data_IF_753326579192
#
_entry.id   IF_753326579192
#
_cell.length_a   1.000
_cell.length_b   1.000
_cell.length_c   1.000
_cell.angle_alpha   90.00
_cell.angle_beta   90.00
_cell.angle_gamma   90.00
#
_symmetry.space_group_name_H-M   'P 1'
#
loop_
_entity.id
_entity.type
_entity.pdbx_description
1 polymer ?
#
# COMPACT_ATOMS: atom_id res chain seq x y z
N UNK A 1 5.83 -5.70 12.26
CA UNK A 1 5.03 -5.75 11.02
C UNK A 1 5.28 -5.01 9.64
N UNK A 2 5.02 -5.33 8.43
CA UNK A 2 5.64 -5.43 7.43
C UNK A 2 5.39 -4.20 6.58
N UNK A 3 5.62 -3.55 5.77
CA UNK A 3 5.05 -2.25 4.98
C UNK A 3 5.68 -2.64 3.91
N UNK A 4 4.42 -3.14 2.81
CA UNK A 4 4.76 -3.66 1.59
C UNK A 4 4.41 -1.79 0.61
N UNK A 5 5.15 -2.25 -0.34
CA UNK A 5 5.00 -1.07 -1.28
C UNK A 5 5.17 -1.44 -2.28
N UNK A 6 4.51 -0.68 -3.73
CA UNK A 6 4.88 -0.51 -5.03
C UNK A 6 4.65 0.88 -5.25
N UNK A 7 6.20 1.61 -5.43
CA UNK A 7 6.28 2.74 -5.83
C UNK A 7 6.62 3.18 -6.87
N UNK A 8 6.59 3.63 -8.31
CA UNK A 8 7.72 4.13 -9.22
C UNK A 8 8.11 5.28 -9.03
N UNK A 9 7.19 6.35 -8.22
CA UNK A 9 7.04 8.10 -8.11
C UNK A 9 7.39 8.35 -6.75
N UNK A 10 7.66 7.12 -5.52
CA UNK A 10 7.49 7.51 -3.89
C UNK A 10 6.79 7.92 -3.45
N UNK A 11 5.30 8.50 -4.39
CA UNK A 11 3.63 9.09 -3.59
C UNK A 11 3.64 7.93 -2.81
N UNK A 12 3.44 6.91 -3.26
CA UNK A 12 3.07 5.42 -2.82
C UNK A 12 3.65 4.98 -1.01
N UNK A 13 4.78 5.12 -1.09
CA UNK A 13 5.93 4.60 -0.89
C UNK A 13 6.02 5.75 0.99
N UNK A 14 6.10 7.01 0.58
CA UNK A 14 5.32 7.98 1.21
C UNK A 14 4.20 7.82 2.51
N UNK A 15 3.18 7.56 1.56
CA UNK A 15 1.78 6.94 2.75
C UNK A 15 1.95 6.22 3.44
N UNK A 16 2.33 4.83 2.18
CA UNK A 16 2.87 4.33 3.33
C UNK A 16 3.55 3.71 4.95
N UNK A 17 4.77 4.52 4.71
CA UNK A 17 5.54 4.88 5.54
C UNK A 17 5.22 6.05 7.13
N UNK A 18 4.05 6.74 6.22
CA UNK A 18 3.66 7.75 7.22
C UNK A 18 2.69 6.59 8.30
N UNK A 19 1.93 6.15 7.71
CA UNK A 19 0.91 5.25 8.43
C UNK A 19 1.79 3.59 9.22
N UNK A 20 2.24 3.12 8.21
CA UNK A 20 3.54 2.28 9.04
C UNK A 20 3.62 2.14 9.96
N UNK A 21 4.80 3.48 9.84
CA UNK A 21 5.55 3.72 11.06
C UNK A 21 4.60 4.31 11.88
N UNK A 22 3.37 4.97 12.12
CA UNK A 22 2.67 5.57 13.05
C UNK A 22 2.61 4.26 13.74
N UNK A 23 1.99 2.94 13.73
CA UNK A 23 1.13 2.30 13.85
C UNK A 23 2.89 1.15 14.43
N UNK A 24 3.64 1.31 13.93
CA UNK A 24 5.00 0.45 14.50
C UNK A 24 6.18 0.68 14.05
N UNK A 25 6.80 2.20 14.75
CA UNK A 25 8.15 2.18 14.25
C UNK A 25 9.23 1.37 14.17
N UNK A 26 9.19 0.31 14.06
CA UNK A 26 10.03 -0.91 14.38
C UNK A 26 9.42 -1.75 12.88
N UNK A 27 8.63 -1.41 12.04
CA UNK A 27 7.90 -1.77 10.92
C UNK A 27 9.28 -2.28 9.97
N UNK A 28 9.53 -3.30 9.41
CA UNK A 28 10.28 -3.29 8.40
C UNK A 28 9.71 -3.31 6.63
N UNK A 29 10.49 -2.34 6.27
CA UNK A 29 10.14 -1.90 5.09
C UNK A 29 10.84 -3.06 3.53
N UNK A 30 9.44 -3.58 3.05
CA UNK A 30 9.73 -4.48 1.69
C UNK A 30 8.93 -3.63 -0.05
N UNK A 31 10.42 -3.27 -0.13
CA UNK A 31 9.88 -2.33 -1.90
C UNK A 31 10.02 -3.56 -2.59
N UNK A 32 8.73 -3.72 -3.49
CA UNK A 32 8.38 -4.36 -4.53
C UNK A 32 8.38 -3.88 -5.82
N UNK A 33 8.35 -2.32 -6.15
CA UNK A 33 9.29 -1.95 -7.36
C UNK A 33 10.27 -2.33 -7.49
N UNK A 34 11.34 -2.53 -6.88
CA UNK A 34 12.55 -3.20 -7.40
C UNK A 34 12.44 -3.90 -8.14
N UNK A 35 12.72 -4.31 -9.29
CA UNK A 35 12.81 -5.04 -10.37
C UNK A 35 13.97 -6.15 -10.32
N UNK A 36 14.89 -6.16 -9.21
CA UNK A 36 16.19 -6.94 -8.91
C UNK A 36 15.52 -8.01 -7.80
N UNK A 37 14.50 -7.51 -6.60
CA UNK A 37 13.94 -8.10 -5.51
C UNK A 37 12.85 -9.26 -6.19
N UNK A 38 12.47 -9.56 -7.84
CA UNK A 38 11.28 -9.66 -8.37
C UNK A 38 11.28 -11.04 -7.47
N UNK A 39 12.02 -12.09 -7.51
CA UNK A 39 12.32 -13.54 -6.66
C UNK A 39 11.96 -13.92 -5.73
N UNK A 40 11.85 -12.59 -4.73
CA UNK A 40 11.91 -13.03 -3.01
C UNK A 40 10.45 -13.51 -3.09
N UNK A 41 10.39 -14.19 -1.64
CA UNK A 41 9.05 -15.06 -1.29
C UNK A 41 9.14 -14.59 -0.01
N UNK A 42 7.89 -14.07 0.65
CA UNK A 42 7.83 -14.06 1.75
C UNK A 42 6.66 -14.23 2.44
N UNK A 43 6.42 -14.92 3.90
CA UNK A 43 5.37 -16.03 3.98
C UNK A 43 5.54 -15.54 5.85
N UNK A 44 4.50 -15.02 5.90
CA UNK A 44 3.96 -13.87 7.41
C UNK A 44 3.06 -15.01 7.95
N UNK A 45 3.18 -15.03 9.33
CA UNK A 45 2.53 -15.93 10.28
C UNK A 45 1.49 -14.96 10.47
N UNK A 46 0.33 -15.67 11.18
CA UNK A 46 -1.04 -15.05 11.97
C UNK A 46 -0.59 -14.03 12.87
N UNK A 47 0.48 -13.96 13.76
CA UNK A 47 1.01 -13.22 14.79
C UNK A 47 1.78 -11.63 14.05
N UNK A 48 1.87 -11.64 12.75
CA UNK A 48 2.57 -10.44 11.88
C UNK A 48 1.71 -9.97 11.54
N UNK A 49 1.24 -8.22 10.76
CA UNK A 49 0.95 -7.56 10.48
C UNK A 49 1.19 -7.11 8.79
N UNK A 50 0.02 -7.51 8.32
CA UNK A 50 0.97 -6.42 6.81
C UNK A 50 0.32 -5.09 6.52
N UNK A 51 1.09 -4.41 6.20
CA UNK A 51 -0.02 -3.01 5.39
C UNK A 51 0.71 -3.06 4.20
N UNK A 52 0.07 -3.04 3.29
CA UNK A 52 0.04 -3.42 1.37
C UNK A 52 -0.01 -1.49 1.10
N UNK A 53 0.62 -1.12 0.45
CA UNK A 53 0.24 0.28 -0.62
C UNK A 53 1.10 0.41 -1.92
N UNK A 54 -0.04 0.47 -2.74
CA UNK A 54 0.03 0.19 -4.02
C UNK A 54 -0.94 1.27 -4.85
N UNK A 55 -0.47 2.09 -5.80
CA UNK A 55 -0.93 3.17 -6.75
C UNK A 55 -1.82 2.71 -7.32
N UNK A 56 -2.64 3.92 -7.78
CA UNK A 56 -3.68 3.34 -8.81
C UNK A 56 -3.69 3.90 -9.90
N UNK A 57 -3.61 3.36 -11.27
CA UNK A 57 -3.13 3.78 -12.86
C UNK A 57 -4.80 2.91 -13.50
N UNK A 58 -5.06 3.96 -13.76
CA UNK A 58 -6.32 3.74 -15.03
C UNK A 58 -7.39 3.47 -14.14
N UNK A 59 -7.69 3.30 -12.28
CA UNK A 59 -8.74 2.93 -11.88
C UNK A 59 -8.58 1.29 -11.79
N UNK A 60 -7.43 1.22 -11.41
CA UNK A 60 -6.53 -0.41 -11.41
C UNK A 60 -5.52 -0.22 -10.82
N UNK A 61 -5.27 -1.79 -10.04
CA UNK A 61 -3.74 -1.58 -9.19
C UNK A 61 -3.09 -2.33 -10.62
N UNK A 62 -1.61 -1.29 -10.71
CA UNK A 62 -0.93 -1.90 -11.80
C UNK A 62 -0.44 -3.49 -12.01
N UNK A 63 -0.51 -4.33 -13.04
CA UNK A 63 -0.76 -5.74 -13.16
C UNK A 63 0.93 -6.54 -12.66
N UNK A 64 2.06 -5.81 -12.47
CA UNK A 64 3.22 -5.82 -12.38
C UNK A 64 3.02 -5.85 -10.67
N UNK A 65 2.67 -4.91 -10.24
CA UNK A 65 1.92 -5.22 -8.41
C UNK A 65 1.64 -6.54 -7.94
N UNK A 66 0.04 -6.63 -8.11
CA UNK A 66 -0.43 -7.80 -8.06
C UNK A 66 0.42 -9.15 -8.67
N UNK A 67 1.34 -9.00 -9.24
CA UNK A 67 2.16 -10.42 -9.87
C UNK A 67 3.11 -10.24 -8.60
N UNK A 68 3.55 -9.56 -8.24
CA UNK A 68 4.81 -9.39 -6.85
C UNK A 68 3.94 -9.70 -5.80
N UNK A 69 2.77 -9.31 -5.74
CA UNK A 69 2.35 -9.34 -4.20
C UNK A 69 1.68 -10.94 -4.23
N UNK A 70 1.79 -11.54 -5.10
CA UNK A 70 1.24 -13.03 -4.92
C UNK A 70 2.20 -13.49 -4.91
N UNK A 71 3.66 -13.21 -4.76
CA UNK A 71 5.11 -13.83 -3.63
C UNK A 71 4.42 -13.74 -2.49
N UNK A 72 3.90 -13.00 -1.72
CA UNK A 72 3.56 -12.64 -0.39
C UNK A 72 2.23 -13.80 0.02
N UNK A 73 2.69 -14.77 1.04
CA UNK A 73 1.61 -15.10 1.77
C UNK A 73 2.00 -15.09 3.02
N UNK A 74 0.49 -15.40 3.70
CA UNK A 74 -0.04 -15.03 4.87
C UNK A 74 -0.91 -16.20 5.75
N UNK A 75 -0.92 -16.20 6.83
CA UNK A 75 -1.57 -17.48 7.36
C UNK A 75 -2.66 -17.23 8.37
N UNK A 76 -3.96 -16.42 8.04
CA UNK A 76 -4.77 -15.54 8.46
C UNK A 76 -4.55 -14.43 8.97
N UNK A 77 -3.35 -13.68 8.38
CA UNK A 77 -2.36 -12.75 8.86
C UNK A 77 -3.15 -11.50 8.72
N UNK A 78 -3.24 -10.76 9.89
CA UNK A 78 -3.87 -8.75 9.35
C UNK A 78 -3.45 -8.29 8.48
N UNK A 79 -4.23 -7.86 7.43
CA UNK A 79 -3.44 -6.63 6.90
C UNK A 79 -4.19 -5.33 6.45
N UNK A 80 -3.84 -4.19 6.49
CA UNK A 80 -4.35 -3.03 6.23
C UNK A 80 -3.70 -2.76 4.38
N UNK A 81 -4.93 -2.31 3.85
CA UNK A 81 -4.78 -2.09 2.44
C UNK A 81 -5.13 -0.74 2.05
N UNK A 82 -3.83 -0.03 1.00
CA UNK A 82 -3.67 1.76 0.95
C UNK A 82 -3.44 1.33 -0.56
N UNK A 83 -4.25 2.09 -0.94
CA UNK A 83 -4.58 2.14 -2.65
C UNK A 83 -4.37 4.37 -2.48
N UNK A 84 -2.81 4.54 -3.19
CA UNK A 84 -3.07 5.73 -3.47
C UNK A 84 -3.13 6.55 -4.74
N UNK A 85 -4.10 7.19 -4.75
CA UNK A 85 -4.32 8.03 -6.41
C UNK A 85 -3.97 9.54 -6.36
N UNK A 86 -4.19 9.91 -7.85
CA UNK A 86 -3.80 11.20 -8.27
C UNK A 86 -5.12 12.12 -8.09
N UNK A 87 -5.92 12.01 -6.93
CA UNK A 87 -6.92 12.94 -7.02
C UNK A 87 -8.17 13.12 -7.75
N UNK A 88 -8.22 11.87 -9.07
CA UNK A 88 -8.97 11.67 -9.74
C UNK A 88 -10.32 10.77 -9.63
N UNK A 89 -10.35 9.33 -8.97
CA UNK A 89 -10.85 7.94 -8.71
C UNK A 89 -9.41 6.96 -8.49
N UNK A 90 -10.36 6.47 -7.57
CA UNK A 90 -9.86 5.05 -7.46
C UNK A 90 -10.31 3.42 -8.33
N UNK A 91 -11.37 3.54 -8.80
CA UNK A 91 -12.59 2.78 -9.12
C UNK A 91 -12.62 1.51 -8.27
N UNK A 92 -12.13 0.90 -9.02
CA UNK A 92 -11.95 -1.09 -8.88
C UNK A 92 -10.35 -1.48 -7.80
N UNK A 93 -9.72 -0.25 -7.93
CA UNK A 93 -8.41 -0.97 -7.38
C UNK A 93 -8.32 -1.36 -6.24
N UNK A 94 -9.10 -0.84 -5.00
CA UNK A 94 -9.07 -1.02 -3.70
C UNK A 94 -10.09 -2.82 -3.84
N UNK A 95 -10.88 -2.72 -4.26
CA UNK A 95 -11.42 -4.60 -4.51
C UNK A 95 -10.37 -5.42 -4.88
N UNK A 96 -10.02 -4.59 -6.28
CA UNK A 96 -8.71 -5.66 -6.51
C UNK A 96 -7.83 -6.05 -5.49
N UNK A 97 -7.03 -5.20 -4.91
CA UNK A 97 -6.10 -4.81 -4.09
C UNK A 97 -6.56 -6.15 -2.98
N UNK A 98 -7.73 -6.18 -2.55
CA UNK A 98 -8.59 -6.94 -1.42
C UNK A 98 -8.79 -8.07 -1.86
N UNK A 99 -9.26 -8.74 -2.88
CA UNK A 99 -8.94 -9.91 -3.24
C UNK A 99 -8.10 -10.72 -3.66
N UNK A 100 -6.78 -9.74 -4.07
CA UNK A 100 -5.43 -10.66 -4.35
C UNK A 100 -5.11 -10.52 -2.86
N UNK A 101 -5.02 -9.88 -1.79
CA UNK A 101 -4.26 -10.11 -0.69
C UNK A 101 -5.08 -11.11 0.23
N UNK A 102 -6.47 -11.31 0.09
CA UNK A 102 -7.20 -12.59 0.68
C UNK A 102 -7.26 -13.55 0.15
N UNK A 103 -6.39 -14.05 -0.97
CA UNK A 103 -6.51 -15.14 -1.96
C UNK A 103 -5.13 -15.37 -1.22
N UNK A 104 -4.10 -14.94 -1.14
CA UNK A 104 -2.73 -14.99 -0.25
C UNK A 104 -3.23 -15.25 0.82
N UNK A 105 -3.89 -15.32 1.44
CA UNK A 105 -4.09 -16.23 2.93
C UNK A 105 -4.03 -14.84 4.48
N UNK A 106 -4.27 -13.65 3.57
CA UNK A 106 -4.88 -12.44 4.91
C UNK A 106 -6.20 -12.48 5.25
N UNK A 107 -6.23 -11.67 5.74
CA UNK A 107 -7.63 -11.28 6.31
C UNK A 107 -6.79 -9.68 6.45
N UNK A 108 -7.87 -9.05 5.71
CA UNK A 108 -7.98 -7.77 5.76
C UNK A 108 -8.71 -6.84 6.69
N UNK A 109 -8.60 -6.28 7.62
CA UNK A 109 -9.02 -5.35 8.97
C UNK A 109 -8.95 -4.11 8.60
N UNK A 110 -8.66 -3.13 7.75
CA UNK A 110 -8.33 -2.17 7.48
C UNK A 110 -8.36 -1.62 6.03
N UNK A 111 -8.99 -0.70 4.97
CA UNK A 111 -9.14 -0.24 3.83
C UNK A 111 -8.89 1.24 4.30
N UNK A 112 -7.57 1.72 3.42
CA UNK A 112 -7.59 3.74 3.10
C UNK A 112 -7.22 3.96 1.95
N UNK A 113 -8.06 4.97 1.31
CA UNK A 113 -7.94 5.79 -0.09
C UNK A 113 -7.16 6.90 0.17
N UNK A 114 -5.90 6.85 -0.31
CA UNK A 114 -5.12 8.34 0.20
C UNK A 114 -5.14 9.01 -1.21
N UNK A 115 -4.80 10.56 -1.16
CA UNK A 115 -4.52 11.18 -2.49
C UNK A 115 -2.87 11.81 -2.27
N UNK A 116 -2.35 11.09 -3.27
CA UNK A 116 -0.57 11.57 -3.74
C UNK A 116 -0.95 12.63 -4.72
N UNK A 117 0.27 13.07 -4.84
CA UNK A 117 0.59 13.72 -6.68
C UNK A 117 0.48 13.33 -7.40
N UNK A 118 -0.10 13.11 -8.78
CA UNK A 118 -0.54 12.43 -9.98
C UNK A 118 0.96 12.33 -10.22
N UNK A 119 1.40 11.21 -10.66
CA UNK A 119 2.43 10.44 -11.20
C UNK A 119 3.36 10.95 -12.46
N UNK A 120 2.00 11.75 -13.55
CA UNK A 120 2.09 11.80 -14.92
C UNK A 120 1.85 13.27 -14.70
N UNK A 121 0.45 13.49 -14.86
CA UNK A 121 0.21 15.09 -14.58
C UNK A 121 0.40 15.72 -13.02
N UNK A 122 1.59 16.07 -12.73
CA UNK A 122 2.14 16.43 -11.50
C UNK A 122 1.05 18.03 -11.13
N UNK A 123 0.60 18.29 -12.10
CA UNK A 123 -0.39 20.04 -11.38
C UNK A 123 -1.44 19.13 -10.58
N UNK A 124 -2.02 17.86 -10.63
CA UNK A 124 -3.18 17.49 -10.06
C UNK A 124 -2.82 16.83 -8.62
N UNK A 125 -3.29 17.09 -7.87
CA UNK A 125 -2.67 17.39 -6.05
C UNK A 125 -1.07 17.25 -5.82
N UNK A 126 -0.74 18.19 -6.56
CA UNK A 126 0.78 18.50 -6.63
C UNK A 126 0.87 19.07 -4.90
N UNK A 127 2.15 18.40 -4.71
CA UNK A 127 3.18 18.13 -3.32
C UNK A 127 2.47 17.44 -2.27
N UNK A 128 1.22 16.44 -2.82
CA UNK A 128 0.39 15.87 -1.96
C UNK A 128 0.95 14.22 -1.66
N UNK A 129 1.16 13.87 -0.39
CA UNK A 129 0.22 14.35 0.63
C UNK A 129 0.98 15.00 0.94
N UNK A 130 0.45 16.26 1.72
CA UNK A 130 0.93 17.33 2.24
C UNK A 130 0.72 16.82 4.24
N UNK A 131 0.98 18.35 4.67
CA UNK A 131 1.10 17.86 6.01
C UNK A 131 -0.29 17.81 6.73
N UNK A 132 -1.30 18.18 6.11
CA UNK A 132 -2.61 18.20 6.58
C UNK A 132 -3.13 16.70 6.08
N UNK A 133 -2.80 15.92 5.04
CA UNK A 133 -2.88 14.63 4.86
C UNK A 133 -2.04 13.81 6.11
N UNK A 134 -1.02 14.07 5.94
CA UNK A 134 0.27 13.39 7.11
C UNK A 134 -0.82 13.43 8.59
N UNK A 135 -1.31 14.51 9.04
CA UNK A 135 -2.74 14.52 9.86
C UNK A 135 -3.24 13.85 10.05
N UNK A 136 -3.95 13.18 8.82
CA UNK A 136 -5.26 12.50 8.67
C UNK A 136 -4.67 10.85 8.96
N UNK A 137 -3.58 10.49 7.89
CA UNK A 137 -3.12 9.32 7.98
C UNK A 137 -2.74 8.81 9.61
N UNK A 138 -2.49 9.77 10.35
CA UNK A 138 -1.63 9.31 11.52
C UNK A 138 -3.12 9.20 12.42
N UNK A 139 -3.83 10.31 12.30
CA UNK A 139 -5.14 9.69 12.77
C UNK A 139 -5.91 8.43 12.90
N UNK A 140 -5.61 8.42 11.66
CA UNK A 140 -6.22 7.22 10.92
C UNK A 140 -5.64 5.61 11.57
N UNK A 141 -4.18 5.69 11.85
CA UNK A 141 -3.58 4.26 12.54
C UNK A 141 -3.80 4.33 13.80
N UNK A 142 -4.02 5.02 14.68
CA UNK A 142 -4.77 5.34 15.80
C UNK A 142 -5.83 4.43 16.20
N UNK A 143 -6.75 4.26 15.25
CA UNK A 143 -8.01 3.76 15.38
C UNK A 143 -7.93 1.81 14.89
#
# INVERSE_FOLDING_TARGET
>A
MHIVYFSPTGGTRKAAYIIGKEIDPQATEIDITDHTRQQNSYDLNGEDTLLVAVPVYGGRVPSVAIDRLKRITGHNTPAILVVVYGNRDYDDALLELKTTIESNGFQTVACIACIAEHSIMRVYAKGRPDSDDETILKNFSEQ
#
